data_IF_446950409103
#
_entry.id   IF_446950409103
#
_cell.length_a   1.000
_cell.length_b   1.000
_cell.length_c   1.000
_cell.angle_alpha   90.00
_cell.angle_beta   90.00
_cell.angle_gamma   90.00
#
_symmetry.space_group_name_H-M   'P 1'
#
loop_
_entity.id
_entity.type
_entity.pdbx_description
1 polymer ?
#
# COMPACT_ATOMS: atom_id res chain seq x y z
N UNK A 1 11.77 -7.76 -11.49
CA UNK A 1 13.07 -8.53 -11.44
C UNK A 1 13.17 -9.37 -10.30
N UNK A 2 13.49 -9.16 -8.81
CA UNK A 2 13.91 -9.67 -7.67
C UNK A 2 12.62 -10.95 -7.55
N UNK A 3 11.60 -10.02 -8.24
CA UNK A 3 10.14 -11.55 -7.96
C UNK A 3 10.58 -12.77 -8.29
N UNK A 4 11.06 -12.07 -9.55
CA UNK A 4 11.10 -13.28 -10.55
C UNK A 4 12.06 -14.29 -9.66
N UNK A 5 13.06 -13.51 -9.54
CA UNK A 5 14.73 -14.36 -8.65
C UNK A 5 13.98 -15.01 -7.79
N UNK A 6 13.40 -13.94 -6.75
CA UNK A 6 12.63 -14.56 -5.18
C UNK A 6 11.75 -16.17 -5.44
N UNK A 7 10.95 -16.50 -6.43
CA UNK A 7 10.63 -17.57 -6.90
C UNK A 7 11.21 -18.83 -7.16
N UNK A 8 12.38 -18.06 -7.69
CA UNK A 8 13.54 -19.29 -8.46
C UNK A 8 14.73 -19.41 -6.97
N UNK A 9 15.00 -18.52 -5.68
CA UNK A 9 15.89 -18.47 -4.62
C UNK A 9 15.30 -18.95 -4.09
N UNK A 10 14.50 -18.93 -3.31
CA UNK A 10 12.92 -19.58 -2.80
C UNK A 10 13.17 -21.32 -2.79
N UNK A 11 13.37 -21.80 -3.59
CA UNK A 11 13.25 -23.27 -3.89
C UNK A 11 14.94 -24.24 -3.82
N UNK A 12 15.84 -22.89 -3.43
CA UNK A 12 17.26 -23.28 -2.91
C UNK A 12 17.60 -22.77 -1.51
N UNK A 13 16.69 -21.70 -0.88
CA UNK A 13 17.17 -21.31 0.27
C UNK A 13 16.31 -21.40 1.35
N UNK A 14 16.60 -21.66 2.79
CA UNK A 14 15.49 -21.81 3.67
C UNK A 14 14.57 -20.32 3.94
N UNK A 15 12.97 -20.20 3.24
CA UNK A 15 12.35 -19.20 3.31
C UNK A 15 12.53 -18.57 4.79
N UNK A 16 12.85 -18.91 5.86
CA UNK A 16 12.70 -18.35 7.18
C UNK A 16 14.34 -17.03 7.14
N UNK A 17 14.92 -18.06 6.77
CA UNK A 17 16.30 -16.82 6.46
C UNK A 17 16.37 -15.95 5.72
N UNK A 18 15.42 -15.79 3.99
CA UNK A 18 15.43 -14.90 3.13
C UNK A 18 14.59 -14.11 3.80
N UNK A 19 13.12 -14.43 4.37
CA UNK A 19 12.43 -13.44 5.06
C UNK A 19 13.46 -12.71 6.55
N UNK A 20 14.47 -12.88 6.99
CA UNK A 20 14.89 -12.35 8.04
C UNK A 20 16.03 -11.59 7.45
N UNK A 21 16.59 -12.05 6.44
CA UNK A 21 17.46 -11.07 5.98
C UNK A 21 16.92 -9.67 5.30
N UNK A 22 15.44 -9.99 4.41
CA UNK A 22 14.98 -8.30 4.24
C UNK A 22 14.33 -8.09 4.80
N UNK A 23 13.64 -8.45 6.42
CA UNK A 23 13.53 -7.45 7.09
C UNK A 23 14.79 -6.98 7.92
N UNK A 24 16.36 -7.64 7.90
CA UNK A 24 16.80 -6.58 8.42
C UNK A 24 17.50 -5.99 7.53
N UNK A 25 17.49 -5.94 6.10
CA UNK A 25 17.84 -5.21 5.59
C UNK A 25 16.93 -3.71 5.33
N UNK A 26 15.81 -4.28 5.69
CA UNK A 26 14.57 -2.97 5.72
C UNK A 26 14.82 -2.22 7.19
N UNK A 27 14.98 -3.20 8.25
CA UNK A 27 15.29 -2.20 9.66
C UNK A 27 16.48 -1.17 9.27
N UNK A 28 17.71 -1.44 8.87
CA UNK A 28 19.04 -0.99 8.53
C UNK A 28 18.74 -0.18 7.35
N UNK A 29 17.91 0.20 6.40
CA UNK A 29 17.54 1.34 5.69
C UNK A 29 16.28 2.55 6.07
N UNK A 30 15.67 2.06 6.89
CA UNK A 30 14.70 2.80 7.82
C UNK A 30 15.18 3.56 8.67
N UNK A 31 16.45 3.20 9.13
CA UNK A 31 17.14 3.91 10.61
C UNK A 31 17.75 4.79 9.85
N UNK A 32 18.84 4.33 8.58
CA UNK A 32 19.09 5.36 7.57
C UNK A 32 18.61 6.84 7.34
N UNK A 33 17.52 6.73 6.93
CA UNK A 33 16.64 7.55 6.11
C UNK A 33 16.38 9.06 6.72
N UNK A 34 16.38 9.05 8.42
CA UNK A 34 16.44 10.34 8.78
C UNK A 34 17.85 10.71 8.37
N UNK A 35 18.90 10.49 8.93
CA UNK A 35 20.22 10.43 8.63
C UNK A 35 21.02 11.32 7.21
N UNK A 36 20.20 10.95 6.25
CA UNK A 36 20.52 10.93 4.78
C UNK A 36 20.82 12.49 4.59
N UNK A 37 21.93 12.97 4.11
CA UNK A 37 21.91 14.45 4.20
C UNK A 37 21.49 15.06 2.95
N UNK A 38 21.99 13.85 1.64
CA UNK A 38 22.00 13.97 0.06
C UNK A 38 20.94 13.57 -0.31
N UNK A 39 19.95 14.02 -1.15
CA UNK A 39 18.75 13.66 -1.83
C UNK A 39 19.14 12.41 -2.89
N UNK A 40 20.55 12.04 -3.25
CA UNK A 40 20.74 11.16 -4.33
C UNK A 40 20.76 9.91 -3.31
N UNK A 41 21.60 9.73 -2.26
CA UNK A 41 21.87 8.86 -0.66
C UNK A 41 20.33 8.73 -0.37
N UNK A 42 19.08 9.31 -0.46
CA UNK A 42 18.01 9.39 0.17
C UNK A 42 17.21 8.67 -0.58
N UNK A 43 17.27 8.22 -2.27
CA UNK A 43 16.90 7.65 -3.10
C UNK A 43 17.25 6.02 -3.19
N UNK A 44 18.74 6.33 -3.11
CA UNK A 44 19.27 5.25 -2.90
C UNK A 44 18.94 4.47 -1.86
N UNK A 45 18.97 5.04 -0.94
CA UNK A 45 17.98 3.71 0.57
C UNK A 45 16.64 3.99 0.21
N UNK A 46 15.74 4.73 -0.10
CA UNK A 46 14.61 4.22 -0.72
C UNK A 46 14.32 3.28 -1.88
N UNK A 47 15.16 3.43 -2.45
CA UNK A 47 15.40 2.12 -3.73
C UNK A 47 15.98 0.70 -3.14
N UNK A 48 16.70 0.53 -1.87
CA UNK A 48 16.90 -0.98 -1.41
C UNK A 48 15.93 -1.26 -0.40
N UNK A 49 15.48 0.09 0.47
CA UNK A 49 14.39 -0.87 1.34
C UNK A 49 13.03 -0.89 0.37
N UNK A 50 12.95 -0.08 -0.69
CA UNK A 50 11.36 -0.84 -1.50
C UNK A 50 12.22 -2.34 -2.45
N UNK A 51 13.07 -2.68 -2.61
CA UNK A 51 13.27 -4.04 -3.09
C UNK A 51 13.30 -4.86 -2.19
N UNK A 52 13.78 -4.29 -0.50
CA UNK A 52 13.74 -5.29 0.66
C UNK A 52 11.98 -5.53 1.09
N UNK A 53 11.54 -4.60 0.77
CA UNK A 53 9.78 -4.74 0.85
C UNK A 53 9.28 -5.54 0.60
N UNK A 54 9.27 -5.57 -1.22
CA UNK A 54 8.55 -6.57 -2.30
C UNK A 54 9.62 -8.14 -1.93
N UNK A 55 10.35 -8.07 -1.85
CA UNK A 55 10.89 -9.35 -1.54
C UNK A 55 10.63 -10.13 -0.12
N UNK A 56 9.79 -9.06 0.45
CA UNK A 56 9.52 -10.06 2.10
C UNK A 56 8.17 -10.20 1.62
N UNK A 57 7.29 -8.80 1.07
CA UNK A 57 5.83 -9.47 1.12
C UNK A 57 6.03 -10.71 0.63
N UNK A 58 6.11 -10.77 -1.08
CA UNK A 58 6.53 -12.01 -1.84
C UNK A 58 6.94 -13.43 -0.79
N UNK A 59 7.69 -13.73 0.24
CA UNK A 59 8.22 -14.35 0.64
C UNK A 59 7.09 -14.76 1.59
N UNK A 60 6.91 -14.16 2.57
CA UNK A 60 5.40 -13.92 3.65
C UNK A 60 3.98 -14.66 3.16
N UNK A 61 3.67 -14.15 2.29
CA UNK A 61 2.94 -14.38 1.24
C UNK A 61 2.66 -16.23 0.80
N UNK A 62 4.02 -16.30 -0.02
CA UNK A 62 4.10 -18.06 -0.17
C UNK A 62 4.89 -18.80 0.87
N UNK A 63 5.28 -18.46 1.92
CA UNK A 63 5.11 -19.37 3.13
C UNK A 63 4.16 -19.47 3.63
N UNK A 64 3.03 -18.64 3.91
CA UNK A 64 1.60 -19.11 4.67
C UNK A 64 1.06 -19.67 3.41
N UNK A 65 0.86 -19.58 2.51
CA UNK A 65 0.19 -20.45 1.84
C UNK A 65 1.14 -21.81 1.71
N UNK A 66 2.18 -22.10 2.02
CA UNK A 66 2.85 -23.82 2.03
C UNK A 66 2.65 -24.22 2.92
N UNK A 67 2.29 -23.05 4.32
CA UNK A 67 2.17 -23.71 5.22
C UNK A 67 0.69 -24.16 5.75
N UNK A 68 -0.33 -23.42 4.88
CA UNK A 68 -1.77 -24.04 5.37
C UNK A 68 -2.45 -24.36 4.23
N UNK A 69 -1.63 -24.54 2.88
CA UNK A 69 -2.52 -25.22 2.07
C UNK A 69 -3.75 -24.39 1.54
N UNK A 70 -4.34 -25.56 1.83
CA UNK A 70 -5.90 -25.27 1.75
C UNK A 70 -6.84 -24.07 2.34
N UNK A 71 -5.98 -23.91 3.55
CA UNK A 71 -6.91 -22.83 4.77
C UNK A 71 -6.06 -21.43 4.19
N UNK A 72 -5.03 -21.52 3.45
CA UNK A 72 -3.96 -20.41 3.15
C UNK A 72 -4.83 -19.06 2.87
N UNK A 73 -5.87 -18.84 2.65
CA UNK A 73 -6.98 -17.39 2.39
C UNK A 73 -7.10 -17.28 3.92
N UNK A 74 -7.63 -18.17 4.46
CA UNK A 74 -7.45 -17.32 6.24
C UNK A 74 -6.42 -16.73 7.03
N UNK A 75 -5.46 -17.62 6.72
CA UNK A 75 -4.33 -17.30 7.22
C UNK A 75 -3.90 -15.28 6.87
N UNK A 76 -4.13 -15.52 5.38
CA UNK A 76 -3.82 -14.40 4.91
C UNK A 76 -4.52 -13.12 5.07
N UNK A 77 -6.03 -13.56 5.02
CA UNK A 77 -7.01 -12.43 5.59
C UNK A 77 -6.32 -12.16 7.80
N UNK A 78 -5.89 -13.30 7.74
CA UNK A 78 -5.45 -12.83 9.46
C UNK A 78 -4.20 -12.24 9.64
N UNK A 79 -3.33 -12.16 8.22
CA UNK A 79 -1.98 -11.30 8.09
C UNK A 79 -1.90 -9.89 8.16
N UNK A 80 -3.57 -9.72 6.80
CA UNK A 80 -4.35 -8.69 6.59
C UNK A 80 -4.70 -7.81 7.96
N UNK A 81 -5.33 -8.48 8.84
CA UNK A 81 -6.37 -7.89 9.72
C UNK A 81 -4.99 -7.23 10.61
N UNK A 82 -3.62 -8.33 11.07
CA UNK A 82 -3.18 -7.57 11.70
C UNK A 82 -1.61 -5.93 11.31
N UNK A 83 -1.63 -6.61 9.99
CA UNK A 83 -1.63 -5.09 9.08
C UNK A 83 -2.44 -4.11 9.35
N UNK A 84 -3.78 -4.13 9.09
CA UNK A 84 -4.68 -2.86 9.37
C UNK A 84 -4.13 -2.62 11.14
N UNK A 85 -4.78 -3.25 12.02
CA UNK A 85 -4.06 -3.14 13.17
C UNK A 85 -2.88 -2.25 13.55
N UNK A 86 -1.52 -2.76 12.53
CA UNK A 86 -0.91 -2.11 12.77
C UNK A 86 -0.70 -0.69 12.06
N UNK A 87 -1.38 -0.34 11.02
CA UNK A 87 -1.99 1.14 10.45
C UNK A 87 -2.90 1.89 11.23
N UNK A 88 -3.29 1.19 12.33
CA UNK A 88 -3.99 2.24 13.83
C UNK A 88 -3.11 2.74 14.03
N UNK A 89 -2.02 2.27 14.55
CA UNK A 89 -0.95 2.11 15.97
C UNK A 89 0.01 3.10 15.45
N UNK A 90 0.68 3.08 14.08
CA UNK A 90 1.61 3.87 14.03
C UNK A 90 1.50 5.32 13.83
N UNK A 91 0.23 5.76 13.33
CA UNK A 91 0.14 7.15 13.55
C UNK A 91 -0.05 7.44 14.90
N UNK A 92 -0.71 6.49 15.71
CA UNK A 92 -1.18 6.97 17.12
C UNK A 92 0.29 6.71 18.13
N UNK A 93 1.30 6.26 17.76
CA UNK A 93 2.55 6.44 17.96
C UNK A 93 3.91 7.54 17.91
N UNK A 94 3.51 7.95 16.46
CA UNK A 94 3.97 9.00 15.54
C UNK A 94 3.70 10.19 16.03
N UNK A 95 2.57 10.88 16.76
CA UNK A 95 1.45 11.72 17.14
C UNK A 95 2.47 13.14 17.50
N UNK A 96 2.72 12.39 18.85
CA UNK A 96 3.16 13.15 19.76
C UNK A 96 4.51 13.74 19.39
N UNK A 97 5.63 12.75 18.28
CA UNK A 97 6.35 13.52 17.69
C UNK A 97 6.28 14.53 16.59
N UNK A 98 4.97 14.78 16.18
CA UNK A 98 4.47 15.47 15.47
C UNK A 98 3.76 16.66 15.54
N UNK A 99 3.58 16.78 16.77
CA UNK A 99 2.46 18.25 17.61
C UNK A 99 3.53 18.45 18.84
N UNK A 100 4.11 19.65 18.15
CA UNK A 100 4.43 21.14 18.73
C UNK A 100 5.08 22.12 17.63
N UNK A 101 4.22 22.87 17.17
CA UNK A 101 4.60 24.30 16.69
C UNK A 101 3.59 25.26 17.30
N UNK A 102 3.30 25.65 18.26
CA UNK A 102 2.74 26.52 18.71
C UNK A 102 4.23 27.50 18.59
N UNK A 103 4.51 27.97 17.40
CA UNK A 103 5.49 29.49 17.30
C UNK A 103 4.74 30.40 17.89
N UNK A 104 4.61 30.56 19.63
CA UNK A 104 4.12 32.01 20.58
C UNK A 104 5.82 32.27 19.99
N UNK A 105 5.82 33.39 19.09
CA UNK A 105 6.50 34.39 18.91
C UNK A 105 7.06 35.11 20.43
N UNK A 106 7.84 34.55 21.26
CA UNK A 106 8.07 35.21 22.59
C UNK A 106 9.37 36.13 21.93
N UNK A 107 9.66 36.59 21.51
CA UNK A 107 10.68 37.89 21.38
C UNK A 107 11.99 37.83 22.86
N UNK A 108 12.36 36.59 23.05
CA UNK A 108 13.43 37.18 23.88
C UNK A 108 14.32 37.23 23.69
N UNK A 109 15.10 38.42 23.89
CA UNK A 109 16.32 39.33 23.27
C UNK A 109 16.92 38.44 24.09
N UNK A 110 18.00 37.18 23.59
CA UNK A 110 18.64 36.37 23.53
C UNK A 110 19.59 35.72 23.11
N UNK A 111 21.06 35.42 22.37
CA UNK A 111 21.28 34.70 21.88
C UNK A 111 21.10 33.27 21.95
N UNK A 112 20.22 32.41 21.05
CA UNK A 112 20.68 31.49 20.68
C UNK A 112 19.73 30.99 19.19
N UNK A 113 20.49 31.41 18.03
CA UNK A 113 19.79 30.61 17.16
C UNK A 113 19.57 29.56 16.93
N UNK A 114 18.66 29.05 17.72
CA UNK A 114 18.75 27.32 17.03
C UNK A 114 17.65 27.00 16.02
N UNK A 115 18.33 26.78 14.94
CA UNK A 115 17.50 26.81 13.64
C UNK A 115 16.54 25.87 13.73
N UNK A 116 15.11 26.14 13.71
CA UNK A 116 14.14 25.39 13.80
C UNK A 116 14.02 24.22 12.93
N UNK A 117 14.62 24.44 11.55
CA UNK A 117 15.19 23.10 10.59
C UNK A 117 15.50 21.96 11.37
N UNK A 118 16.89 21.86 12.09
CA UNK A 118 17.52 21.29 12.78
C UNK A 118 16.83 20.47 13.99
N UNK A 119 15.99 21.15 14.78
CA UNK A 119 15.07 20.45 15.89
C UNK A 119 13.87 19.59 15.40
N UNK A 120 13.19 20.14 14.38
CA UNK A 120 12.61 19.68 13.64
C UNK A 120 12.91 18.14 12.68
N UNK A 121 14.20 18.10 12.41
CA UNK A 121 14.74 16.51 11.77
C UNK A 121 15.13 15.63 12.91
N UNK A 122 15.55 16.01 14.31
CA UNK A 122 15.65 15.51 14.91
C UNK A 122 14.62 14.33 16.36
N UNK A 123 13.25 15.28 16.21
CA UNK A 123 12.41 15.11 16.14
C UNK A 123 11.61 13.99 15.53
N UNK A 124 11.46 14.32 13.88
CA UNK A 124 11.49 13.09 12.94
C UNK A 124 12.15 12.05 13.06
N UNK A 125 13.44 11.96 13.71
CA UNK A 125 13.88 10.64 13.53
C UNK A 125 13.52 9.52 14.80
N UNK A 126 12.60 9.78 15.48
CA UNK A 126 12.75 9.34 16.41
C UNK A 126 11.79 7.76 16.20
N UNK A 127 10.42 8.14 15.51
CA UNK A 127 9.37 7.28 15.24
C UNK A 127 10.30 6.23 13.95
N UNK A 128 11.14 7.27 12.94
CA UNK A 128 11.97 5.91 12.13
C UNK A 128 12.72 5.17 12.82
N UNK A 129 13.52 5.24 14.05
CA UNK A 129 14.19 4.65 14.81
C UNK A 129 13.06 3.55 15.84
N UNK A 130 12.16 3.96 16.31
CA UNK A 130 11.18 3.07 16.85
C UNK A 130 10.62 1.77 15.76
N UNK A 131 9.75 2.32 14.71
CA UNK A 131 9.76 1.53 13.31
C UNK A 131 11.37 0.65 12.96
N UNK A 132 12.31 0.70 12.72
CA UNK A 132 13.45 -0.04 12.80
C UNK A 132 13.84 -0.63 13.73
N UNK A 133 13.77 -0.80 14.73
CA UNK A 133 13.38 -1.63 15.86
C UNK A 133 12.22 -2.51 16.25
N UNK A 134 11.61 -2.17 15.94
CA UNK A 134 9.94 -3.25 15.36
C UNK A 134 11.10 -4.58 14.64
N UNK A 135 11.12 -3.77 13.24
CA UNK A 135 11.46 -4.38 12.16
C UNK A 135 12.72 -5.68 12.60
N UNK A 136 13.50 -4.86 13.44
CA UNK A 136 15.37 -5.45 13.72
C UNK A 136 14.25 -6.85 14.66
N UNK A 137 13.38 -6.33 15.73
CA UNK A 137 12.89 -7.77 16.65
C UNK A 137 12.39 -8.81 15.55
N UNK A 138 11.62 -8.22 14.67
CA UNK A 138 10.63 -9.12 13.88
C UNK A 138 11.91 -10.59 13.20
N UNK A 139 13.29 -9.21 12.58
CA UNK A 139 14.24 -10.41 12.02
C UNK A 139 14.26 -11.28 13.24
N UNK A 140 15.33 -10.64 14.41
CA UNK A 140 15.55 -11.43 15.32
C UNK A 140 14.57 -12.98 15.66
N UNK A 141 13.38 -12.50 15.70
CA UNK A 141 12.60 -13.83 15.95
C UNK A 141 12.14 -14.75 14.94
N UNK A 142 12.24 -14.53 13.82
CA UNK A 142 12.75 -15.33 12.71
C UNK A 142 13.60 -16.16 12.40
N UNK A 143 15.15 -15.48 13.07
CA UNK A 143 16.08 -16.32 13.15
C UNK A 143 16.08 -17.19 14.28
N UNK A 144 15.82 -16.70 15.50
CA UNK A 144 15.40 -17.45 16.32
C UNK A 144 14.76 -19.04 16.30
N UNK A 145 13.83 -18.52 15.64
CA UNK A 145 12.51 -19.79 14.98
C UNK A 145 13.08 -20.33 14.10
N UNK A 146 14.31 -20.19 13.31
CA UNK A 146 15.23 -20.91 12.38
C UNK A 146 16.03 -22.13 13.42
N UNK A 147 16.56 -21.39 14.22
CA UNK A 147 17.34 -22.59 15.35
C UNK A 147 16.34 -23.39 16.03
N UNK A 148 14.96 -22.74 16.41
CA UNK A 148 14.25 -23.81 17.11
C UNK A 148 13.51 -24.52 16.42
N UNK A 149 12.57 -24.32 14.96
CA UNK A 149 12.31 -25.06 14.00
C UNK A 149 12.31 -24.88 12.99
N UNK A 150 13.49 -25.32 11.78
CA UNK A 150 13.68 -26.00 10.74
C UNK A 150 12.46 -25.90 9.60
N UNK A 151 12.05 -24.74 8.97
CA UNK A 151 11.36 -25.02 8.22
C UNK A 151 11.73 -26.40 7.26
N UNK A 152 10.99 -27.41 6.76
CA UNK A 152 11.44 -28.02 5.96
C UNK A 152 10.08 -27.88 4.63
N UNK A 153 9.87 -27.64 3.42
CA UNK A 153 9.18 -27.25 2.51
C UNK A 153 8.62 -28.80 2.34
N UNK A 154 7.21 -28.61 2.37
CA UNK A 154 6.65 -29.74 1.86
C UNK A 154 6.78 -30.24 0.98
N UNK A 155 7.13 -31.44 0.68
CA UNK A 155 7.40 -32.52 -0.54
C UNK A 155 5.98 -31.88 -1.90
N UNK A 156 6.33 -31.32 -2.90
CA UNK A 156 5.58 -31.10 -3.58
C UNK A 156 4.84 -32.60 -4.28
N UNK A 157 4.38 -32.57 -3.77
CA UNK A 157 3.32 -34.14 -3.84
C UNK A 157 2.33 -32.90 -5.00
N UNK A 158 2.55 -33.32 -6.22
CA UNK A 158 2.21 -33.00 -7.76
C UNK A 158 0.68 -33.47 -7.30
N UNK A 159 -0.56 -32.59 -7.33
CA UNK A 159 -1.71 -33.08 -7.08
C UNK A 159 -1.68 -33.78 -8.55
N UNK A 160 -2.11 -34.79 -8.84
CA UNK A 160 -3.02 -35.91 -9.72
C UNK A 160 -4.20 -35.65 -10.20
N UNK A 161 -4.23 -34.41 -10.29
CA UNK A 161 -5.93 -33.75 -10.31
C UNK A 161 -5.99 -34.11 -11.92
N UNK A 162 -6.37 -34.39 -12.79
CA UNK A 162 -6.74 -34.96 -13.89
C UNK A 162 -7.75 -33.76 -14.57
N UNK A 163 -7.00 -32.43 -14.95
CA UNK A 163 -7.49 -31.41 -15.54
C UNK A 163 -6.53 -31.12 -16.86
N UNK A 164 -6.97 -31.93 -18.27
CA UNK A 164 -6.29 -31.64 -19.34
C UNK A 164 -6.83 -29.91 -19.43
N UNK A 165 -6.69 -28.96 -19.06
CA UNK A 165 -6.77 -27.68 -18.95
C UNK A 165 -5.92 -27.02 -19.82
N UNK A 166 -6.52 -26.54 -21.20
CA UNK A 166 -5.23 -25.63 -21.74
C UNK A 166 -4.47 -24.82 -21.38
N UNK A 167 -3.51 -24.51 -21.61
CA UNK A 167 -2.02 -23.34 -20.79
C UNK A 167 -3.06 -21.97 -21.32
N UNK A 168 -3.83 -21.88 -22.29
CA UNK A 168 -4.19 -20.88 -23.00
C UNK A 168 -5.07 -20.36 -21.48
N UNK A 169 -6.44 -21.05 -21.01
CA UNK A 169 -7.00 -20.54 -19.88
C UNK A 169 -6.77 -20.14 -18.74
N UNK A 170 -5.30 -21.20 -17.98
CA UNK A 170 -4.58 -20.32 -17.26
C UNK A 170 -3.89 -18.92 -16.73
N UNK A 171 -3.33 -18.83 -18.48
CA UNK A 171 -3.15 -17.30 -19.12
C UNK A 171 -4.10 -16.41 -19.07
N UNK A 172 -4.94 -16.71 -19.70
CA UNK A 172 -6.23 -15.94 -19.49
C UNK A 172 -7.00 -15.45 -17.91
N UNK A 173 -6.86 -16.43 -17.24
CA UNK A 173 -7.70 -16.07 -15.92
C UNK A 173 -6.00 -15.43 -15.16
N UNK A 174 -4.89 -15.43 -15.36
CA UNK A 174 -3.83 -15.14 -14.58
C UNK A 174 -3.62 -13.42 -14.99
N UNK A 175 -3.65 -13.11 -16.51
CA UNK A 175 -4.03 -12.03 -17.15
C UNK A 175 -4.97 -10.76 -16.72
N UNK A 176 -6.34 -11.98 -16.57
CA UNK A 176 -7.37 -11.14 -16.40
C UNK A 176 -7.24 -10.33 -14.87
N UNK A 177 -6.88 -11.31 -14.19
CA UNK A 177 -6.94 -10.86 -12.59
C UNK A 177 -5.59 -10.14 -12.50
N UNK A 178 -4.63 -9.92 -13.44
CA UNK A 178 -3.73 -8.86 -13.41
C UNK A 178 -4.52 -7.35 -13.40
N UNK A 179 -5.13 -7.51 -14.32
CA UNK A 179 -5.68 -6.25 -14.64
C UNK A 179 -6.94 -5.69 -14.15
N UNK A 180 -7.52 -6.92 -13.28
CA UNK A 180 -8.58 -6.17 -12.28
C UNK A 180 -7.76 -6.05 -11.26
N UNK A 181 -6.74 -6.83 -10.59
CA UNK A 181 -6.21 -6.22 -9.25
C UNK A 181 -5.05 -5.29 -9.50
N UNK A 182 -4.32 -5.51 -9.69
CA UNK A 182 -3.24 -4.42 -10.31
C UNK A 182 -3.73 -2.85 -9.90
N UNK A 183 -4.39 -2.47 -10.56
CA UNK A 183 -5.40 -1.16 -10.15
C UNK A 183 -6.07 -1.04 -8.90
N UNK A 184 -6.75 -2.23 -8.33
CA UNK A 184 -7.62 -2.17 -7.48
C UNK A 184 -6.31 -2.02 -6.35
N UNK A 185 -5.58 -2.45 -6.04
CA UNK A 185 -4.35 -2.24 -4.98
C UNK A 185 -3.40 -0.88 -5.05
N UNK A 186 -3.30 -0.80 -6.57
CA UNK A 186 -2.91 0.91 -6.84
C UNK A 186 -3.83 1.52 -6.25
N UNK A 187 -4.64 1.65 -6.42
CA UNK A 187 -5.85 3.05 -5.70
C UNK A 187 -5.91 2.64 -3.92
N UNK A 188 -6.32 2.02 -3.90
CA UNK A 188 -5.54 1.28 -2.18
C UNK A 188 -4.80 1.71 -1.89
N UNK A 189 -3.65 1.55 -2.17
CA UNK A 189 -2.33 2.13 -1.80
C UNK A 189 -1.98 3.80 -1.97
N UNK A 190 -2.70 3.88 -2.70
CA UNK A 190 -2.70 6.07 -3.36
C UNK A 190 -3.98 6.60 -2.38
N UNK A 191 -4.75 5.49 -2.13
CA UNK A 191 -5.64 6.49 -1.00
C UNK A 191 -5.70 6.49 0.18
N UNK A 192 -4.78 5.53 0.82
CA UNK A 192 -4.12 5.73 2.41
C UNK A 192 -2.76 6.24 2.25
N UNK A 193 -1.98 6.58 0.97
CA UNK A 193 -1.46 8.39 1.50
C UNK A 193 -1.70 9.51 0.58
N UNK A 194 -2.48 9.40 0.03
CA UNK A 194 -2.91 10.90 -0.40
C UNK A 194 -4.29 11.20 -0.04
N UNK A 195 -4.52 11.16 0.39
CA UNK A 195 -6.22 11.33 1.21
C UNK A 195 -5.91 12.92 1.86
N UNK A 196 -4.61 12.95 2.99
CA UNK A 196 -4.53 14.08 3.23
C UNK A 196 -3.67 15.35 2.58
N UNK A 197 -3.28 14.56 1.12
CA UNK A 197 -3.09 16.02 0.16
C UNK A 197 -3.91 15.93 -0.05
N UNK A 198 -5.18 15.50 -0.92
CA UNK A 198 -6.19 15.74 -1.70
C UNK A 198 -6.58 16.72 -0.57
N UNK A 199 -6.93 16.42 0.16
CA UNK A 199 -7.92 17.07 1.49
C UNK A 199 -6.92 18.44 1.37
N UNK A 200 -5.57 18.69 2.14
CA UNK A 200 -4.79 20.01 1.66
C UNK A 200 -5.12 20.79 0.59
N UNK A 201 -4.76 20.06 -0.48
CA UNK A 201 -5.14 20.86 -1.32
C UNK A 201 -6.17 21.08 -2.60
N UNK A 202 -6.85 20.69 -1.95
CA UNK A 202 -8.44 21.09 -1.99
C UNK A 202 -9.38 22.42 -2.38
N UNK A 203 -10.21 22.44 -2.60
CA UNK A 203 -10.46 24.01 -2.51
C UNK A 203 -10.95 24.56 -1.89
N UNK A 204 -11.39 23.26 -0.69
CA UNK A 204 -11.48 24.38 0.61
C UNK A 204 -10.41 24.02 1.17
N UNK A 205 -8.89 24.06 1.41
CA UNK A 205 -8.23 23.51 2.50
C UNK A 205 -8.85 23.14 3.66
N UNK A 206 -8.62 21.77 3.78
CA UNK A 206 -8.31 21.43 5.29
C UNK A 206 -7.00 21.56 6.28
N UNK A 207 -7.43 21.69 7.51
CA UNK A 207 -6.09 22.15 8.04
C UNK A 207 -5.33 20.67 8.34
N UNK A 208 -4.19 20.57 8.21
CA UNK A 208 -3.37 19.49 8.25
C UNK A 208 -3.85 18.34 9.13
N UNK A 209 -3.82 18.75 10.33
CA UNK A 209 -4.84 17.95 11.82
C UNK A 209 -5.94 17.49 11.27
N UNK A 210 -6.50 17.85 10.40
CA UNK A 210 -8.08 17.28 10.63
C UNK A 210 -8.16 16.45 8.85
N UNK A 211 -6.99 16.85 8.15
CA UNK A 211 -6.90 15.80 6.64
C UNK A 211 -5.91 14.31 7.60
N UNK A 212 -5.56 14.51 8.34
CA UNK A 212 -5.20 13.30 9.08
C UNK A 212 -5.98 12.88 9.59
N UNK A 213 -6.65 13.58 10.68
CA UNK A 213 -7.66 12.77 10.82
C UNK A 213 -8.72 11.58 10.48
N UNK A 214 -8.88 12.82 9.38
CA UNK A 214 -9.97 11.76 8.32
C UNK A 214 -8.86 10.63 7.44
N UNK A 215 -7.89 10.39 7.18
CA UNK A 215 -6.67 9.09 7.44
C UNK A 215 -7.14 8.34 8.07
N UNK A 216 -7.21 8.88 9.25
CA UNK A 216 -7.14 8.13 10.34
C UNK A 216 -8.38 7.19 10.58
N UNK A 217 -9.82 8.10 9.90
CA UNK A 217 -10.79 7.57 9.93
C UNK A 217 -10.46 6.33 9.11
N UNK A 218 -10.36 6.65 7.83
CA UNK A 218 -10.11 5.40 6.90
C UNK A 218 -9.42 4.33 7.52
N UNK A 219 -8.34 4.63 7.88
CA UNK A 219 -7.41 3.13 8.96
C UNK A 219 -8.16 2.48 9.90
N UNK A 220 -9.05 3.29 10.18
CA UNK A 220 -9.76 2.37 11.59
C UNK A 220 -10.86 2.04 11.03
N UNK A 221 -11.50 2.12 9.97
CA UNK A 221 -12.67 1.70 9.49
C UNK A 221 -12.76 0.70 8.50
N UNK A 222 -11.41 0.51 7.67
CA UNK A 222 -10.68 -0.32 7.06
C UNK A 222 -10.80 -1.63 8.09
N UNK A 223 -10.20 -1.49 9.03
CA UNK A 223 -9.22 -2.20 10.29
C UNK A 223 -10.52 -2.86 11.26
N UNK A 224 -11.76 -1.98 11.44
CA UNK A 224 -12.62 -3.26 11.89
C UNK A 224 -13.39 -3.70 11.17
N UNK A 225 -13.39 -3.08 9.49
CA UNK A 225 -14.09 -4.15 8.76
C UNK A 225 -12.97 -5.33 8.41
N UNK A 226 -11.91 -5.55 8.36
CA UNK A 226 -10.87 -6.68 8.54
C UNK A 226 -10.91 -7.06 9.38
N UNK A 227 -11.47 -7.28 10.54
CA UNK A 227 -12.05 -8.13 11.97
C UNK A 227 -13.19 -8.57 11.65
N UNK A 228 -14.45 -7.76 11.11
CA UNK A 228 -15.52 -8.70 10.83
C UNK A 228 -15.72 -9.35 9.42
N UNK A 229 -14.54 -9.20 8.92
CA UNK A 229 -14.52 -10.12 7.64
C UNK A 229 -13.68 -11.69 8.03
N UNK A 230 -12.38 -11.60 8.90
CA UNK A 230 -11.92 -12.40 9.03
C UNK A 230 -12.80 -13.39 9.86
N UNK A 231 -13.75 -12.75 10.95
CA UNK A 231 -14.67 -13.58 11.73
C UNK A 231 -15.47 -14.07 10.87
N UNK A 232 -16.18 -13.83 9.91
CA UNK A 232 -16.82 -13.99 9.03
C UNK A 232 -16.26 -14.77 8.18
N UNK A 233 -15.14 -15.02 7.37
CA UNK A 233 -14.34 -15.68 6.31
C UNK A 233 -14.42 -17.01 7.30
N UNK A 234 -14.33 -17.39 8.43
CA UNK A 234 -14.22 -18.59 9.01
C UNK A 234 -15.44 -19.46 8.74
N UNK A 235 -16.62 -18.48 8.68
CA UNK A 235 -18.04 -18.97 8.94
C UNK A 235 -18.44 -19.28 7.04
N UNK A 236 -18.21 -18.79 6.35
CA UNK A 236 -19.20 -18.71 4.89
C UNK A 236 -17.61 -18.69 4.00
N UNK A 237 -17.58 -19.33 3.07
CA UNK A 237 -17.17 -19.75 1.32
C UNK A 237 -17.81 -18.51 0.91
N UNK A 238 -16.76 -17.70 0.17
CA UNK A 238 -17.46 -16.28 -0.82
C UNK A 238 -16.66 -16.15 -2.00
N UNK A 239 -17.36 -16.55 -3.00
CA UNK A 239 -16.86 -15.95 -4.13
C UNK A 239 -17.69 -14.34 -4.66
N UNK A 240 -18.51 -13.94 -3.85
CA UNK A 240 -19.42 -12.64 -4.08
C UNK A 240 -18.56 -11.51 -3.96
N UNK A 241 -17.78 -11.53 -2.50
CA UNK A 241 -17.01 -9.94 -2.05
C UNK A 241 -16.40 -9.54 -2.87
N UNK A 242 -15.72 -10.04 -4.19
CA UNK A 242 -15.18 -9.43 -4.81
C UNK A 242 -16.06 -8.24 -5.48
N UNK A 243 -17.15 -8.49 -6.00
CA UNK A 243 -18.06 -7.68 -6.35
C UNK A 243 -18.53 -6.77 -5.84
N UNK A 244 -19.21 -6.67 -4.68
CA UNK A 244 -19.41 -5.96 -3.27
C UNK A 244 -18.53 -5.00 -3.73
N UNK A 245 -17.17 -5.62 -2.89
CA UNK A 245 -16.00 -4.29 -3.23
C UNK A 245 -16.02 -3.67 -4.26
N UNK A 246 -15.64 -3.72 -5.35
CA UNK A 246 -15.02 -2.98 -6.41
C UNK A 246 -16.26 -2.27 -6.70
N UNK A 247 -17.86 -2.65 -6.30
CA UNK A 247 -19.06 -1.73 -6.28
C UNK A 247 -18.63 -0.46 -5.02
N UNK A 248 -18.75 -0.35 -3.73
CA UNK A 248 -18.35 -0.02 -3.06
C UNK A 248 -16.96 0.97 -3.05
N UNK A 249 -16.17 0.31 -3.81
CA UNK A 249 -14.95 1.59 -4.30
C UNK A 249 -15.43 2.49 -5.25
N UNK A 250 -15.95 1.73 -6.26
CA UNK A 250 -16.17 2.99 -7.32
C UNK A 250 -17.41 4.03 -6.51
N UNK A 251 -18.41 3.47 -5.77
CA UNK A 251 -19.21 4.42 -5.27
C UNK A 251 -18.66 5.34 -4.28
N UNK A 252 -17.58 4.93 -3.65
CA UNK A 252 -16.77 6.21 -2.47
C UNK A 252 -16.53 7.13 -3.37
N UNK A 253 -15.53 6.91 -4.52
CA UNK A 253 -14.62 7.75 -5.32
C UNK A 253 -15.75 8.88 -6.50
N UNK A 254 -16.91 8.24 -6.45
CA UNK A 254 -17.77 9.16 -7.12
C UNK A 254 -18.48 10.64 -5.83
N UNK A 255 -18.49 9.65 -4.51
CA UNK A 255 -18.83 10.28 -3.44
C UNK A 255 -17.76 11.76 -3.63
N UNK A 256 -16.52 11.12 -3.23
CA UNK A 256 -14.92 12.19 -3.62
C UNK A 256 -14.97 13.27 -4.36
N UNK A 257 -15.34 12.60 -5.46
CA UNK A 257 -15.49 13.77 -6.90
C UNK A 257 -16.64 14.76 -6.86
N UNK A 258 -17.83 14.48 -6.46
CA UNK A 258 -19.03 14.72 -6.15
C UNK A 258 -18.77 16.24 -4.85
N UNK A 259 -18.08 15.75 -3.84
CA UNK A 259 -17.50 16.52 -3.14
C UNK A 259 -16.68 17.75 -3.30
N UNK A 260 -15.68 17.10 -4.29
CA UNK A 260 -14.45 18.33 -4.82
C UNK A 260 -15.28 19.30 -5.93
N UNK A 261 -16.21 18.82 -6.60
CA UNK A 261 -17.35 19.37 -7.39
C UNK A 261 -18.19 20.81 -7.08
N UNK A 262 -19.58 20.17 -6.09
CA UNK A 262 -19.87 20.85 -5.33
C UNK A 262 -19.96 21.32 -3.89
N UNK A 263 -18.53 21.79 -3.16
CA UNK A 263 -18.84 21.92 -1.79
C UNK A 263 -19.52 21.47 -0.89
N UNK A 264 -19.63 20.57 -0.82
CA UNK A 264 -20.92 19.81 -0.32
C UNK A 264 -20.22 19.73 1.42
N UNK A 265 -21.01 19.08 2.56
CA UNK A 265 -21.11 19.41 3.61
C UNK A 265 -19.82 18.46 3.97
N UNK A 266 -19.10 18.12 5.18
CA UNK A 266 -17.82 17.74 5.53
C UNK A 266 -18.41 16.17 5.76
N UNK A 267 -19.74 15.69 5.90
CA UNK A 267 -20.48 14.48 6.78
C UNK A 267 -20.12 13.62 4.55
N UNK A 268 -20.21 14.49 3.33
CA UNK A 268 -20.78 13.43 2.48
C UNK A 268 -19.16 13.14 2.26
N UNK A 269 -18.09 14.11 2.40
CA UNK A 269 -16.52 13.55 2.55
C UNK A 269 -16.52 12.07 3.15
N UNK A 270 -16.89 12.65 4.55
CA UNK A 270 -16.67 11.25 5.58
C UNK A 270 -17.08 9.89 5.15
N UNK A 271 -18.52 10.39 4.31
CA UNK A 271 -19.16 9.25 3.97
C UNK A 271 -18.41 8.36 2.76
N UNK A 272 -18.06 8.83 1.89
CA UNK A 272 -16.81 8.69 0.77
C UNK A 272 -15.80 7.86 1.51
N UNK A 273 -15.24 8.53 2.54
CA UNK A 273 -14.14 7.80 3.58
C UNK A 273 -14.76 6.44 4.02
N UNK A 274 -15.30 6.56 4.37
CA UNK A 274 -16.07 5.41 5.40
C UNK A 274 -15.97 4.24 4.20
N UNK A 275 -17.15 4.12 3.20
CA UNK A 275 -17.29 3.50 2.02
C UNK A 275 -15.77 2.98 1.47
N UNK A 276 -15.08 4.17 1.34
CA UNK A 276 -13.89 3.13 1.03
C UNK A 276 -13.03 2.19 1.63
N UNK A 277 -12.69 2.61 3.28
CA UNK A 277 -12.10 1.91 4.43
C UNK A 277 -13.38 0.23 3.98
N UNK A 278 -14.21 0.10 3.77
CA UNK A 278 -15.26 -0.86 3.86
C UNK A 278 -14.54 -1.84 2.60
N UNK A 279 -14.66 -0.85 1.32
CA UNK A 279 -14.49 -1.57 0.02
C UNK A 279 -12.92 -2.52 -0.25
N UNK A 280 -11.91 -1.34 1.04
CA UNK A 280 -10.49 -2.01 0.77
C UNK A 280 -10.75 -3.18 1.72
N UNK A 281 -11.38 -3.36 2.62
CA UNK A 281 -11.27 -4.25 3.41
C UNK A 281 -10.98 -5.55 3.46
N UNK A 282 -11.81 -6.40 2.10
CA UNK A 282 -11.75 -7.97 2.25
C UNK A 282 -10.75 -8.20 0.29
N UNK A 283 -10.67 -7.43 -0.37
CA UNK A 283 -9.82 -7.42 -1.34
C UNK A 283 -8.78 -8.40 -1.67
N UNK A 284 -7.98 -8.18 -0.57
CA UNK A 284 -6.66 -9.15 -0.92
C UNK A 284 -6.78 -10.88 -0.63
N UNK A 285 -7.39 -10.84 0.52
CA UNK A 285 -7.66 -12.21 0.53
C UNK A 285 -8.66 -13.07 -0.35
N UNK A 286 -10.25 -11.82 -0.41
CA UNK A 286 -10.58 -12.98 -1.50
C UNK A 286 -10.27 -13.07 -2.89
N UNK A 287 -9.32 -12.25 -2.95
CA UNK A 287 -8.98 -12.44 -4.86
C UNK A 287 -7.93 -13.80 -4.65
N UNK A 288 -7.14 -13.79 -3.36
CA UNK A 288 -6.33 -14.95 -3.34
C UNK A 288 -7.08 -16.01 -3.48
N UNK A 289 -8.38 -16.43 -2.94
CA UNK A 289 -9.17 -17.35 -2.74
C UNK A 289 -10.08 -18.01 -4.16
N UNK A 290 -10.10 -16.54 -4.49
CA UNK A 290 -10.52 -16.73 -6.32
C UNK A 290 -9.87 -17.68 -7.12
N UNK A 291 -8.51 -16.84 -7.12
CA UNK A 291 -7.31 -17.88 -7.72
C UNK A 291 -6.64 -19.29 -7.34
N UNK A 292 -6.81 -19.25 -6.20
CA UNK A 292 -6.51 -20.81 -5.58
C UNK A 292 -7.54 -21.44 -5.98
N UNK A 293 -9.21 -21.08 -6.21
CA UNK A 293 -10.06 -21.92 -6.50
C UNK A 293 -9.86 -21.90 -8.17
N UNK A 294 -9.34 -21.50 -8.83
CA UNK A 294 -9.54 -21.71 -10.38
C UNK A 294 -8.44 -21.64 -11.15
N UNK A 295 -6.95 -21.64 -10.55
CA UNK A 295 -5.55 -21.92 -10.80
C UNK A 295 -5.24 -22.41 -9.82
N UNK A 296 -4.03 -23.62 -10.20
CA UNK A 296 -3.12 -24.26 -9.56
C UNK A 296 -2.13 -23.32 -9.42
N UNK A 297 -2.29 -22.59 -7.80
CA UNK A 297 -1.32 -21.69 -7.50
C UNK A 297 0.38 -22.31 -7.70
N UNK A 298 1.00 -22.10 -8.62
CA UNK A 298 2.86 -22.66 -7.97
C UNK A 298 3.01 -21.17 -7.76
N UNK A 299 4.18 -21.79 -7.06
CA UNK A 299 5.40 -20.42 -6.86
C UNK A 299 5.69 -19.65 -7.72
N UNK A 300 5.95 -20.28 -9.12
CA UNK A 300 5.78 -19.48 -10.05
C UNK A 300 5.13 -18.59 -11.02
N UNK A 301 3.78 -19.19 -10.76
CA UNK A 301 3.10 -18.40 -11.42
C UNK A 301 2.30 -17.21 -9.97
N UNK A 302 2.06 -17.66 -8.37
CA UNK A 302 2.23 -16.64 -7.82
C UNK A 302 3.09 -15.39 -7.70
N UNK A 303 4.26 -15.94 -8.04
CA UNK A 303 5.30 -14.73 -8.16
C UNK A 303 5.37 -13.64 -9.38
N UNK A 304 5.21 -14.49 -10.58
CA UNK A 304 4.30 -14.06 -11.95
C UNK A 304 3.41 -12.75 -11.54
N UNK A 305 1.82 -13.21 -11.01
CA UNK A 305 0.69 -12.62 -10.56
C UNK A 305 1.31 -11.22 -9.68
N UNK A 306 2.29 -11.40 -8.32
CA UNK A 306 2.48 -10.37 -7.86
C UNK A 306 3.16 -9.36 -8.53
N UNK A 307 4.08 -10.01 -9.12
CA UNK A 307 5.28 -8.64 -10.00
C UNK A 307 4.34 -7.94 -10.81
N UNK A 308 3.46 -8.76 -11.60
CA UNK A 308 2.70 -7.85 -12.35
C UNK A 308 1.91 -6.64 -11.37
N UNK A 309 1.46 -6.85 -10.71
CA UNK A 309 0.57 -6.30 -9.86
C UNK A 309 1.63 -4.74 -8.88
N UNK A 310 2.46 -5.30 -9.10
CA UNK A 310 3.41 -4.65 -8.09
C UNK A 310 4.18 -3.40 -9.17
N UNK A 311 4.35 -3.98 -10.66
CA UNK A 311 4.72 -2.82 -11.52
C UNK A 311 3.21 -1.74 -11.30
N UNK A 312 2.44 -2.38 -11.72
CA UNK A 312 0.78 -1.48 -11.74
C UNK A 312 0.81 -0.36 -10.37
N UNK A 313 1.30 -1.32 -9.60
CA UNK A 313 1.22 -0.05 -8.23
C UNK A 313 2.66 1.12 -8.61
N UNK A 314 3.22 0.79 -9.23
CA UNK A 314 4.50 1.47 -8.89
C UNK A 314 3.95 3.12 -10.01
N UNK A 315 3.16 2.69 -11.36
CA UNK A 315 3.32 3.12 -12.20
C UNK A 315 1.29 4.39 -12.59
N UNK A 316 0.74 3.70 -11.37
CA UNK A 316 -0.40 4.97 -10.79
C UNK A 316 0.04 6.28 -10.52
N UNK A 317 0.97 5.98 -9.27
CA UNK A 317 1.17 7.46 -9.06
C UNK A 317 1.79 8.50 -9.61
N UNK A 318 2.76 7.71 -10.32
CA UNK A 318 3.33 9.04 -11.62
C UNK A 318 2.39 9.56 -12.54
N UNK A 319 1.53 8.52 -12.90
CA UNK A 319 0.54 9.31 -13.91
C UNK A 319 -0.62 10.19 -12.95
N UNK A 320 -0.88 9.81 -11.88
CA UNK A 320 -1.95 11.09 -11.28
C UNK A 320 -1.02 11.98 -10.87
N UNK A 321 0.12 12.11 -10.49
CA UNK A 321 0.84 13.08 -10.55
C UNK A 321 1.19 13.78 -11.52
N UNK A 322 1.24 13.56 -12.68
CA UNK A 322 1.09 14.12 -13.97
C UNK A 322 0.37 14.66 -14.41
N UNK A 323 -1.21 14.01 -14.12
CA UNK A 323 -2.25 14.69 -13.95
C UNK A 323 -2.85 15.78 -13.37
N UNK A 324 -2.10 16.00 -11.41
CA UNK A 324 -2.37 16.91 -10.94
C UNK A 324 -1.59 18.08 -11.28
N UNK A 325 -0.31 18.14 -11.85
CA UNK A 325 0.52 18.74 -11.79
C UNK A 325 -0.29 19.97 -14.01
N UNK A 326 -0.91 18.80 -14.64
CA UNK A 326 -1.30 19.22 -15.43
C UNK A 326 -2.60 20.21 -15.29
N UNK A 327 -2.82 19.67 -14.50
CA UNK A 327 -4.58 20.36 -13.95
C UNK A 327 -3.89 21.95 -13.63
N UNK A 328 -3.27 21.76 -13.04
CA UNK A 328 -2.58 23.03 -11.63
C UNK A 328 -1.56 24.04 -12.92
N UNK A 329 -1.58 23.75 -14.13
CA UNK A 329 -0.75 24.36 -15.06
C UNK A 329 -1.67 24.62 -16.27
N UNK A 330 -2.99 23.81 -16.40
CA UNK A 330 -4.39 24.49 -16.83
C UNK A 330 -5.24 25.93 -15.72
N UNK A 331 -4.87 25.80 -15.05
CA UNK A 331 -5.97 27.01 -13.42
C UNK A 331 -4.97 27.68 -13.98
N UNK A 332 -3.20 27.87 -13.97
CA UNK A 332 -2.38 29.05 -13.53
C UNK A 332 -2.81 29.43 -15.24
N UNK A 333 -2.56 28.92 -16.43
CA UNK A 333 -3.35 29.82 -17.72
C UNK A 333 -4.41 30.01 -17.59
N UNK A 334 -5.38 29.52 -17.06
CA UNK A 334 -7.26 30.58 -16.91
C UNK A 334 -7.22 31.52 -15.82
N UNK A 335 -6.30 31.36 -14.85
CA UNK A 335 -6.30 32.70 -13.94
C UNK A 335 -5.37 33.51 -14.48
N UNK A 336 -4.24 33.84 -15.56
CA UNK A 336 -3.51 34.88 -16.33
C UNK A 336 -4.20 35.18 -17.45
N UNK A 337 -5.73 34.98 -18.04
CA UNK A 337 -5.58 34.94 -19.35
C UNK A 337 -7.41 35.69 -19.10
N UNK A 338 -8.41 36.54 -18.50
CA UNK A 338 -9.19 36.83 -19.39
C UNK A 338 -9.02 36.90 -20.85
N UNK A 339 -9.58 36.02 -21.98
CA UNK A 339 -9.88 35.50 -22.81
C UNK A 339 -8.80 35.40 -23.48
N UNK A 340 -8.71 33.93 -24.02
CA UNK A 340 -8.24 33.26 -25.35
C UNK A 340 -8.57 32.21 -25.51
N UNK A 341 -9.42 31.20 -26.14
CA UNK A 341 -9.95 29.87 -27.02
C UNK A 341 -9.61 28.90 -26.72
N UNK A 342 -10.57 28.40 -26.63
CA UNK A 342 -10.46 26.63 -27.08
C UNK A 342 -9.61 26.49 -28.42
N UNK A 343 -8.44 25.66 -27.77
CA UNK A 343 -7.45 24.69 -29.13
C UNK A 343 -7.49 23.35 -28.87
N UNK A 344 -9.15 22.99 -29.30
CA UNK A 344 -9.18 22.12 -29.94
C UNK A 344 -8.97 21.70 -31.06
N UNK A 345 -8.01 20.85 -31.61
CA UNK A 345 -7.31 20.85 -32.98
C UNK A 345 -8.74 20.41 -34.13
N UNK A 346 -7.80 20.98 -35.37
CA UNK A 346 -8.46 20.55 -36.50
C UNK A 346 -7.23 20.51 -37.38
N UNK A 347 -6.57 19.43 -37.99
CA UNK A 347 -5.47 18.83 -38.56
C UNK A 347 -5.51 19.25 -40.28
N UNK A 348 -4.16 19.03 -40.31
CA UNK A 348 -3.70 19.03 -42.03
C UNK A 348 -5.30 18.56 -43.23
N UNK A 349 -5.27 18.89 -43.97
CA UNK A 349 -6.16 18.81 -45.32
C UNK A 349 -5.37 20.00 -46.22
N UNK A 350 -4.96 19.37 -47.54
CA UNK A 350 -4.76 19.83 -48.81
C UNK A 350 -5.58 20.33 -49.20
N UNK A 351 -5.50 21.12 -50.82
CA UNK A 351 -6.17 21.80 -51.25
C UNK A 351 -6.89 23.22 -51.30
#
# INVERSE_FOLDING_TARGET
>A
MQILVGGYVFNYINRQLVLAFHLFVMAVTVAVIPICPNLRVLFTVLGICGFSSGGFEIAIIVWIVELWNQKSSLYLGGAQLFFAIGNCIAPLISAPFLTNINTNYVSINSTTIINPTIVNIKRLEVPFIINAVFLLISSLLLIILHFYRKYIPPIKVEKEISFTQSKKWDCIYLTLGIFVIGPFVGLEIMNFQLIPTFLSDSYQPMSASKSSLMLGLLNGVFAIFCLINFVVAIKFWTKNYIYVNLILVIVSNILLFVYQYYEYSERLLMAGIVIMGIGFSTTYPSIYTFFESNLTLDNTTTSIFISATGIMIAVFPVKMLEQIDWSHDCSRVDGGVGGAAMVFGRGDGND
#
